data_IF_513884009553
#
_entry.id   IF_513884009553
#
_cell.length_a   1.000
_cell.length_b   1.000
_cell.length_c   1.000
_cell.angle_alpha   90.00
_cell.angle_beta   90.00
_cell.angle_gamma   90.00
#
_symmetry.space_group_name_H-M   'P 1'
#
loop_
_entity.id
_entity.type
_entity.pdbx_description
1 polymer ?
#
# COMPACT_ATOMS: atom_id res chain seq x y z
N UNK A 1 -30.31 -11.50 16.92
CA UNK A 1 -29.57 -10.16 17.73
C UNK A 1 -27.78 -10.35 18.18
N UNK A 2 -27.78 -11.32 18.38
CA UNK A 2 -26.86 -11.35 19.09
C UNK A 2 -25.56 -11.48 18.24
N UNK A 3 -25.31 -12.16 16.85
CA UNK A 3 -24.47 -12.13 15.99
C UNK A 3 -24.24 -10.61 15.39
N UNK A 4 -24.73 -10.02 15.14
CA UNK A 4 -24.83 -8.63 14.84
C UNK A 4 -24.04 -7.53 15.73
N UNK A 5 -24.17 -8.13 17.24
CA UNK A 5 -23.38 -7.63 18.34
C UNK A 5 -22.09 -7.67 18.23
N UNK A 6 -21.61 -9.09 18.34
CA UNK A 6 -20.44 -9.54 18.06
C UNK A 6 -20.25 -9.00 16.91
N UNK A 7 -20.41 -8.98 16.03
CA UNK A 7 -19.53 -8.10 14.54
C UNK A 7 -19.10 -6.60 15.02
N UNK A 8 -20.10 -6.16 15.42
CA UNK A 8 -19.68 -5.08 15.75
C UNK A 8 -18.39 -4.63 16.78
N UNK A 9 -18.77 -5.49 18.04
CA UNK A 9 -17.62 -5.48 18.75
C UNK A 9 -16.41 -6.26 18.41
N UNK A 10 -16.16 -6.71 17.42
CA UNK A 10 -14.75 -7.37 16.59
C UNK A 10 -14.84 -5.89 15.74
N UNK A 11 -14.97 -6.06 15.07
CA UNK A 11 -14.93 -4.49 14.43
C UNK A 11 -14.24 -3.20 14.93
N UNK A 12 -15.16 -2.89 16.15
CA UNK A 12 -14.59 -1.59 17.09
C UNK A 12 -13.34 -2.44 18.00
N UNK A 13 -12.94 -3.44 17.88
CA UNK A 13 -11.95 -3.38 18.75
C UNK A 13 -10.37 -3.66 17.45
N UNK A 14 -10.68 -3.87 16.28
CA UNK A 14 -10.17 -3.87 15.42
C UNK A 14 -9.55 -2.50 14.95
N UNK A 15 -10.52 -2.08 15.00
CA UNK A 15 -10.37 -0.25 15.00
C UNK A 15 -9.50 0.25 15.90
N UNK A 16 -10.12 -0.05 17.06
CA UNK A 16 -9.01 0.54 18.39
C UNK A 16 -7.71 0.05 18.33
N UNK A 17 -7.80 -0.82 17.70
CA UNK A 17 -5.95 -1.96 18.22
C UNK A 17 -5.32 -1.58 16.86
N UNK A 18 -5.95 -1.15 15.55
CA UNK A 18 -5.38 -0.45 14.32
C UNK A 18 -4.91 1.30 14.64
N UNK A 19 -5.58 1.85 14.86
CA UNK A 19 -5.57 3.09 15.78
C UNK A 19 -4.23 3.37 16.33
N UNK A 20 -4.08 2.44 17.63
CA UNK A 20 -3.29 2.16 18.64
C UNK A 20 -1.78 1.94 17.65
N UNK A 21 -2.16 1.23 16.88
CA UNK A 21 -0.57 0.66 16.09
C UNK A 21 -0.16 1.64 15.02
N UNK A 22 -0.78 2.73 14.62
CA UNK A 22 -0.48 3.61 13.66
C UNK A 22 -0.61 4.91 14.74
N UNK A 23 -1.50 5.02 16.13
CA UNK A 23 -0.60 6.33 16.49
C UNK A 23 1.07 6.04 17.46
N UNK A 24 1.45 4.54 17.67
CA UNK A 24 2.43 4.26 18.31
C UNK A 24 3.61 3.96 17.35
N UNK A 25 2.80 4.18 15.47
CA UNK A 25 4.34 4.44 14.22
C UNK A 25 4.32 5.99 14.18
N UNK A 26 3.35 6.74 14.32
CA UNK A 26 3.58 8.21 14.24
C UNK A 26 4.31 8.90 15.43
N UNK A 27 3.88 8.24 16.89
CA UNK A 27 4.98 8.54 17.78
C UNK A 27 6.18 8.06 17.61
N UNK A 28 6.81 7.15 17.07
CA UNK A 28 7.74 6.57 17.31
C UNK A 28 8.77 7.24 15.56
N UNK A 29 8.12 7.29 14.84
CA UNK A 29 9.12 7.64 13.60
C UNK A 29 9.02 9.75 13.41
N UNK A 30 9.85 9.98 13.64
CA UNK A 30 10.00 11.43 13.14
C UNK A 30 10.69 11.78 11.67
N UNK A 31 9.24 12.18 11.08
CA UNK A 31 8.97 12.40 9.56
C UNK A 31 9.38 14.08 9.81
N UNK A 32 10.56 14.30 9.21
CA UNK A 32 10.83 15.99 8.31
C UNK A 32 9.68 17.08 7.79
N UNK A 33 8.59 16.60 8.36
CA UNK A 33 7.31 17.17 6.95
C UNK A 33 6.44 18.00 8.06
N UNK A 34 5.55 19.11 7.11
CA UNK A 34 4.67 19.79 8.10
C UNK A 34 4.02 19.10 9.07
N UNK A 35 3.78 19.48 10.18
CA UNK A 35 2.89 18.98 11.16
C UNK A 35 1.56 18.95 10.95
N UNK A 36 0.54 17.58 10.94
CA UNK A 36 -0.92 17.55 10.78
C UNK A 36 -1.75 18.49 11.60
N UNK A 37 -2.20 19.42 11.23
CA UNK A 37 -3.30 20.36 11.93
C UNK A 37 -4.28 19.51 12.60
N UNK A 38 -4.24 18.18 13.20
CA UNK A 38 -5.62 17.56 13.02
C UNK A 38 -5.60 17.34 14.86
N UNK A 39 -6.98 18.19 15.46
CA UNK A 39 -7.09 17.13 17.51
C UNK A 39 -8.28 16.31 17.49
N UNK A 40 -8.28 15.87 17.92
CA UNK A 40 -7.22 15.45 19.28
C UNK A 40 -5.78 15.15 19.21
N UNK A 41 -4.77 15.54 19.97
CA UNK A 41 -3.29 14.87 19.46
C UNK A 41 -3.18 13.50 18.91
N UNK A 42 -3.57 12.83 19.61
CA UNK A 42 -3.64 11.28 19.59
C UNK A 42 -4.21 10.68 17.97
N UNK A 43 -5.35 11.21 17.42
CA UNK A 43 -5.56 11.71 16.18
C UNK A 43 -4.65 12.09 14.96
N UNK A 44 -3.73 13.04 15.84
CA UNK A 44 -2.66 13.75 14.71
C UNK A 44 -1.26 12.61 14.13
N UNK A 45 -0.99 11.59 15.70
CA UNK A 45 -0.30 10.68 15.70
C UNK A 45 -0.65 9.43 14.58
N UNK A 46 -2.52 8.96 14.90
CA UNK A 46 -2.33 8.09 13.94
C UNK A 46 -2.92 8.04 12.79
N UNK A 47 -2.34 9.74 12.36
CA UNK A 47 -2.37 10.26 10.67
C UNK A 47 -1.16 10.53 10.12
N UNK A 48 -0.12 10.71 11.39
CA UNK A 48 1.60 10.31 10.81
C UNK A 48 2.00 9.21 10.39
N UNK A 49 1.33 8.16 11.24
CA UNK A 49 1.51 6.56 11.31
C UNK A 49 0.97 6.54 10.14
N UNK A 50 0.02 6.68 9.85
CA UNK A 50 -1.19 6.47 8.73
C UNK A 50 0.02 7.36 7.30
N UNK A 51 0.72 8.12 7.50
CA UNK A 51 1.60 8.68 6.16
C UNK A 51 3.07 8.19 6.18
N UNK A 52 3.76 7.62 7.25
CA UNK A 52 4.63 6.79 7.46
C UNK A 52 4.09 5.17 6.98
N UNK A 53 3.56 4.68 6.83
CA UNK A 53 2.88 3.86 6.46
C UNK A 53 2.74 3.71 4.76
N UNK A 54 2.04 5.05 4.23
CA UNK A 54 1.56 4.83 2.85
C UNK A 54 3.22 5.19 2.09
N UNK A 55 3.90 5.96 2.87
CA UNK A 55 5.38 6.14 1.93
C UNK A 55 6.34 4.59 1.81
N UNK A 56 6.04 4.29 2.78
CA UNK A 56 6.88 2.72 2.82
C UNK A 56 6.00 1.61 2.11
N UNK A 57 4.74 2.47 1.77
CA UNK A 57 4.05 1.07 0.79
C UNK A 57 4.07 1.62 -0.35
N UNK A 58 4.34 2.78 -0.71
CA UNK A 58 4.50 3.44 -2.49
C UNK A 58 6.07 2.90 -2.72
N UNK A 59 6.97 2.99 -1.73
CA UNK A 59 8.22 2.40 -2.35
C UNK A 59 8.78 1.12 -2.27
N UNK A 60 7.73 0.00 -1.60
CA UNK A 60 7.72 -1.16 -1.65
C UNK A 60 7.14 -1.77 -2.96
N UNK A 61 6.05 -1.03 -3.54
CA UNK A 61 5.17 -1.33 -4.67
C UNK A 61 5.60 -1.43 -5.87
N UNK A 62 7.01 -0.26 -5.95
CA UNK A 62 7.95 0.42 -6.77
C UNK A 62 8.97 -0.44 -6.97
N UNK A 63 9.56 -1.15 -5.99
CA UNK A 63 10.28 -1.63 -5.71
C UNK A 63 9.97 -3.20 -6.08
N UNK A 64 8.42 -3.66 -5.89
CA UNK A 64 7.95 -5.12 -6.29
C UNK A 64 7.63 -5.17 -7.56
N UNK A 65 7.30 -3.62 -8.67
CA UNK A 65 7.39 -3.74 -9.62
C UNK A 65 8.52 -3.82 -10.73
N UNK A 66 9.96 -2.83 -9.89
CA UNK A 66 11.03 -3.67 -10.66
C UNK A 66 11.38 -4.83 -10.56
N UNK A 67 11.03 -5.75 -9.87
CA UNK A 67 11.57 -6.94 -9.36
C UNK A 67 10.91 -7.60 -10.31
N UNK A 68 9.38 -7.34 -10.59
CA UNK A 68 8.30 -8.40 -11.61
C UNK A 68 8.97 -7.49 -12.86
N UNK A 69 9.42 -6.31 -13.28
CA UNK A 69 10.18 -6.49 -14.88
C UNK A 69 11.49 -7.43 -14.51
N UNK A 70 12.42 -7.28 -13.41
CA UNK A 70 13.78 -8.10 -13.95
C UNK A 70 13.18 -9.85 -13.83
N UNK A 71 12.08 -10.28 -13.43
CA UNK A 71 11.42 -11.80 -13.68
C UNK A 71 10.82 -11.61 -14.77
N UNK A 72 10.02 -10.78 -15.64
CA UNK A 72 9.54 -11.01 -16.72
C UNK A 72 10.26 -10.88 -18.29
N UNK A 73 10.98 -11.96 -18.64
CA UNK A 73 11.75 -12.10 -19.61
C UNK A 73 10.81 -10.71 -20.99
N UNK A 74 11.43 -10.29 -21.66
CA UNK A 74 10.85 -9.57 -22.76
C UNK A 74 10.23 -10.32 -23.60
N UNK A 75 9.08 -10.10 -24.29
CA UNK A 75 8.89 -10.82 -25.51
C UNK A 75 9.57 -11.13 -26.62
N UNK A 76 9.91 -12.31 -26.88
CA UNK A 76 10.60 -12.93 -27.90
C UNK A 76 10.13 -12.18 -29.25
N UNK A 77 10.98 -11.32 -29.82
CA UNK A 77 10.76 -10.87 -30.96
C UNK A 77 9.97 -12.00 -32.21
N UNK A 78 8.61 -12.24 -32.55
CA UNK A 78 8.33 -13.14 -33.43
C UNK A 78 8.84 -12.98 -34.74
N UNK A 79 9.80 -13.85 -35.51
CA UNK A 79 9.69 -13.64 -36.69
C UNK A 79 9.15 -13.09 -37.76
N UNK A 80 9.79 -12.40 -38.58
CA UNK A 80 8.58 -11.78 -39.44
C UNK A 80 8.15 -13.34 -40.44
N UNK A 81 6.80 -13.60 -40.77
CA UNK A 81 5.87 -14.28 -40.82
C UNK A 81 6.63 -14.33 -42.79
N UNK A 82 7.03 -15.59 -43.54
CA UNK A 82 7.87 -15.19 -44.77
C UNK A 82 6.39 -15.37 -45.86
N UNK A 83 6.22 -13.45 -45.71
CA UNK A 83 5.46 -13.55 -47.27
C UNK A 83 5.22 -14.59 -48.30
N UNK A 84 4.30 -15.23 -48.08
CA UNK A 84 4.04 -16.03 -49.56
C UNK A 84 4.06 -15.27 -50.66
N UNK A 85 5.02 -14.82 -51.37
CA UNK A 85 5.17 -14.15 -52.98
C UNK A 85 4.79 -15.32 -53.79
N UNK A 86 3.69 -15.15 -53.90
CA UNK A 86 2.29 -15.97 -54.82
C UNK A 86 2.86 -15.31 -56.17
N UNK A 87 3.87 -15.39 -57.19
CA UNK A 87 4.66 -15.21 -58.37
C UNK A 87 3.31 -15.65 -59.13
N UNK A 88 3.26 -15.44 -60.44
CA UNK A 88 2.56 -15.62 -61.20
C UNK A 88 1.52 -16.94 -61.22
#
# INVERSE_FOLDING_TARGET
MVRKGVEVVLTALYVAVLAAVLGGIGAAVRHSGPVLDVEPAFARRVAEGLRVLWSVGDENAKRTERLLDELSPPPVPTPPTPRANTRA
#
